data_IF_607560647535
#
_entry.id   IF_607560647535
#
_cell.length_a   1.000
_cell.length_b   1.000
_cell.length_c   1.000
_cell.angle_alpha   90.00
_cell.angle_beta   90.00
_cell.angle_gamma   90.00
#
_symmetry.space_group_name_H-M   'P 1'
#
loop_
_entity.id
_entity.type
_entity.pdbx_description
1 polymer ?
#
# COMPACT_ATOMS: atom_id res chain seq x y z
N UNK A 1 1.85 -13.15 -4.80
CA UNK A 1 0.97 -12.15 -3.96
C UNK A 1 1.91 -11.82 -3.30
N UNK A 2 2.93 -12.46 -2.40
CA UNK A 2 3.77 -11.28 -1.81
C UNK A 2 4.20 -10.65 -2.35
N UNK A 3 4.98 -10.08 -3.42
CA UNK A 3 4.83 -8.82 -3.92
C UNK A 3 3.95 -7.66 -4.15
N UNK A 4 2.80 -8.42 -4.30
CA UNK A 4 1.35 -6.93 -4.75
C UNK A 4 1.33 -6.77 -3.25
N UNK A 5 1.62 -7.55 -2.20
CA UNK A 5 1.33 -7.43 -1.00
C UNK A 5 2.05 -6.20 -0.40
N UNK A 6 3.57 -6.33 -0.19
CA UNK A 6 4.71 -5.57 -0.57
C UNK A 6 4.06 -3.98 -1.07
N UNK A 7 3.70 -3.93 -2.38
CA UNK A 7 3.90 -2.84 -3.16
C UNK A 7 2.23 -1.87 -2.32
N UNK A 8 1.52 -2.84 -1.81
CA UNK A 8 0.10 -2.16 -1.15
C UNK A 8 0.87 -1.32 0.41
N UNK A 9 1.95 -2.10 1.01
CA UNK A 9 2.50 -1.66 2.06
C UNK A 9 3.81 -0.48 1.88
N UNK A 10 4.00 -0.40 0.61
CA UNK A 10 5.11 0.54 0.28
C UNK A 10 4.21 1.64 -0.15
N UNK A 11 2.57 1.58 -0.64
CA UNK A 11 1.69 2.50 -0.73
C UNK A 11 0.78 2.99 -0.24
N UNK A 12 1.19 2.32 1.28
CA UNK A 12 0.41 2.61 2.14
C UNK A 12 1.21 4.01 3.41
N UNK A 13 0.20 5.56 3.51
CA UNK A 13 0.90 6.13 4.13
C UNK A 13 1.12 6.12 5.34
N UNK A 14 0.56 5.18 6.09
CA UNK A 14 1.12 5.05 7.59
C UNK A 14 2.15 4.08 7.73
N UNK A 15 2.24 3.42 6.84
CA UNK A 15 3.30 2.42 6.83
C UNK A 15 5.27 3.08 6.76
N UNK A 16 5.93 3.20 7.43
CA UNK A 16 7.51 3.69 7.50
C UNK A 16 8.43 2.59 7.32
N UNK A 17 7.82 1.39 7.43
CA UNK A 17 9.08 0.87 7.14
C UNK A 17 8.69 -0.62 6.87
N UNK A 18 8.99 -1.51 6.23
CA UNK A 18 8.72 -2.97 5.84
C UNK A 18 10.23 -3.61 6.04
N UNK A 19 10.48 -4.53 6.76
CA UNK A 19 11.14 -6.03 6.73
C UNK A 19 10.77 -7.37 5.97
N UNK A 20 11.53 -7.81 5.33
CA UNK A 20 11.34 -9.03 4.55
C UNK A 20 12.03 -10.23 5.06
N UNK A 21 11.09 -11.42 5.60
CA UNK A 21 11.43 -12.09 6.32
C UNK A 21 12.27 -11.77 7.69
N UNK A 22 11.68 -11.44 8.73
CA UNK A 22 12.36 -9.94 9.34
C UNK A 22 13.07 -11.54 10.86
N UNK A 23 13.06 -12.57 11.67
CA UNK A 23 13.24 -13.20 12.16
C UNK A 23 12.01 -14.63 11.89
N UNK A 24 12.39 -15.84 13.50
CA UNK A 24 12.41 -16.88 13.23
C UNK A 24 11.42 -16.68 14.34
N UNK A 25 10.30 -17.75 14.61
CA UNK A 25 9.50 -18.12 15.55
C UNK A 25 10.05 -19.43 15.51
N UNK A 26 10.70 -20.03 16.89
CA UNK A 26 10.88 -21.21 18.20
C UNK A 26 9.59 -21.60 18.75
N UNK A 27 9.57 -22.60 18.57
CA UNK A 27 8.79 -22.96 19.38
C UNK A 27 9.06 -24.71 20.17
N UNK A 28 8.74 -24.81 21.43
CA UNK A 28 9.44 -25.99 22.45
C UNK A 28 9.54 -27.41 21.52
N UNK A 29 7.74 -27.65 20.37
CA UNK A 29 7.96 -28.60 19.85
C UNK A 29 8.81 -28.74 18.81
N UNK A 30 9.61 -27.91 18.36
CA UNK A 30 10.55 -28.12 17.57
C UNK A 30 10.31 -27.43 16.06
N UNK A 31 8.74 -26.78 16.19
CA UNK A 31 7.91 -26.04 14.83
C UNK A 31 8.77 -24.27 14.87
N UNK A 32 9.09 -24.34 13.79
CA UNK A 32 9.59 -22.87 13.48
C UNK A 32 8.77 -22.47 12.59
N UNK A 33 8.61 -21.11 12.34
CA UNK A 33 8.47 -20.21 11.23
C UNK A 33 8.82 -18.77 11.19
N UNK A 34 9.00 -18.48 10.02
CA UNK A 34 9.49 -16.90 9.16
C UNK A 34 8.29 -16.48 8.77
N UNK A 35 7.83 -15.28 9.71
CA UNK A 35 6.91 -14.64 8.77
C UNK A 35 7.04 -13.74 7.72
N UNK A 36 6.16 -13.53 6.75
CA UNK A 36 6.91 -13.01 5.21
C UNK A 36 7.34 -11.35 5.39
N UNK A 37 6.13 -10.31 6.58
CA UNK A 37 6.70 -9.28 6.72
C UNK A 37 6.75 -8.78 8.13
N UNK A 38 7.83 -7.99 8.90
CA UNK A 38 7.22 -6.85 9.71
C UNK A 38 6.93 -5.94 8.74
N UNK A 39 6.19 -4.56 9.97
CA UNK A 39 5.65 -3.36 9.69
C UNK A 39 5.48 -2.72 10.72
N UNK A 40 6.33 -1.36 10.66
CA UNK A 40 5.99 -0.01 11.15
C UNK A 40 5.56 0.57 10.71
N UNK A 41 4.40 1.07 11.79
CA UNK A 41 3.38 1.88 11.07
C UNK A 41 3.87 3.55 12.23
N UNK A 42 3.65 4.39 11.58
CA UNK A 42 3.91 6.05 11.54
C UNK A 42 3.66 6.25 13.14
N UNK A 43 2.55 5.44 14.11
CA UNK A 43 1.99 6.02 14.79
C UNK A 43 2.87 4.92 16.18
N UNK A 44 3.78 4.21 15.86
CA UNK A 44 5.11 3.33 16.09
C UNK A 44 4.27 2.18 16.56
N UNK A 45 3.31 1.64 16.03
CA UNK A 45 2.76 0.76 16.28
C UNK A 45 3.38 -0.80 15.53
N UNK A 46 3.19 -1.86 15.64
CA UNK A 46 3.92 -2.90 14.85
C UNK A 46 2.79 -3.57 14.44
N UNK A 47 3.24 -4.80 13.18
CA UNK A 47 2.09 -5.65 13.21
C UNK A 47 3.41 -6.59 12.20
N UNK A 48 3.37 -7.94 13.06
CA UNK A 48 3.77 -9.04 11.60
C UNK A 48 3.11 -9.77 10.86
N UNK A 49 3.01 -9.89 9.16
CA UNK A 49 2.46 -10.18 8.54
C UNK A 49 2.52 -11.86 7.81
N UNK A 50 1.99 -12.17 7.92
CA UNK A 50 1.78 -13.40 7.02
C UNK A 50 0.67 -13.26 5.41
N UNK A 51 1.81 -13.61 4.08
CA UNK A 51 0.90 -13.44 2.93
C UNK A 51 0.61 -15.02 2.44
N UNK A 52 -0.68 -15.78 2.58
CA UNK A 52 -1.01 -16.90 2.60
C UNK A 52 -2.80 -16.67 1.63
N UNK A 53 -2.50 -17.36 0.57
CA UNK A 53 -4.19 -17.39 -0.23
C UNK A 53 -4.98 -18.52 0.53
N UNK A 54 -5.99 -17.41 0.59
CA UNK A 54 -7.22 -18.12 1.42
C UNK A 54 -7.15 -19.57 0.77
N UNK A 55 -7.65 -19.70 -0.16
CA UNK A 55 -7.82 -21.28 -0.84
C UNK A 55 -7.23 -22.35 0.19
N UNK A 56 -5.62 -21.88 0.59
CA UNK A 56 -4.79 -22.40 0.66
C UNK A 56 -4.63 -23.19 2.25
N UNK A 57 -4.89 -22.49 3.03
CA UNK A 57 -4.93 -23.32 4.31
C UNK A 57 -5.30 -23.89 4.86
N UNK A 58 -4.15 -24.48 5.23
CA UNK A 58 -4.37 -26.09 6.00
C UNK A 58 -4.63 -25.76 7.70
N UNK A 59 -5.27 -27.01 8.19
CA UNK A 59 -5.36 -27.12 9.65
C UNK A 59 -3.82 -26.48 10.38
N UNK A 60 -2.82 -27.17 9.57
CA UNK A 60 -1.15 -26.66 10.29
C UNK A 60 -1.18 -25.59 10.27
N UNK A 61 -1.32 -24.64 8.89
CA UNK A 61 -1.08 -23.12 9.02
C UNK A 61 -1.98 -22.61 10.30
N UNK A 62 -3.19 -22.50 10.02
CA UNK A 62 -4.36 -21.81 11.33
C UNK A 62 -3.59 -22.21 12.34
N UNK A 63 -2.79 -23.04 13.21
CA UNK A 63 -2.00 -23.27 13.94
C UNK A 63 -0.79 -22.34 14.12
N UNK A 64 -0.42 -22.07 13.25
CA UNK A 64 1.16 -21.36 13.18
C UNK A 64 0.52 -19.95 13.04
N UNK A 65 -0.53 -19.50 12.27
CA UNK A 65 -0.73 -18.51 12.41
C UNK A 65 -1.30 -18.05 14.01
N UNK A 66 -2.15 -19.00 14.51
CA UNK A 66 -2.34 -18.55 15.85
C UNK A 66 -1.55 -18.44 16.64
N UNK A 67 -0.40 -19.59 16.94
CA UNK A 67 0.96 -19.50 17.85
C UNK A 67 1.39 -17.72 17.32
N UNK A 68 1.54 -17.60 16.08
CA UNK A 68 2.44 -16.27 15.53
C UNK A 68 1.79 -14.88 16.03
N UNK A 69 0.25 -15.44 16.20
CA UNK A 69 -0.29 -13.83 16.76
C UNK A 69 -0.36 -14.00 18.44
N UNK A 70 -0.55 -14.85 19.14
CA UNK A 70 -0.19 -15.11 20.66
C UNK A 70 1.29 -14.70 21.18
N UNK A 71 2.33 -14.91 20.26
CA UNK A 71 3.80 -14.68 20.20
C UNK A 71 3.71 -12.95 19.89
N UNK A 72 3.48 -12.73 19.55
CA UNK A 72 3.61 -11.04 18.32
C UNK A 72 2.58 -10.07 19.73
N UNK A 73 1.56 -10.28 20.13
CA UNK A 73 0.80 -10.26 21.22
C UNK A 73 1.11 -9.66 22.80
N UNK A 74 2.04 -10.80 23.05
CA UNK A 74 3.27 -11.10 24.16
C UNK A 74 4.11 -9.83 24.63
N UNK A 75 4.62 -9.12 22.88
CA UNK A 75 5.42 -8.29 23.17
C UNK A 75 4.80 -6.77 22.41
N UNK A 76 3.25 -6.99 22.53
CA UNK A 76 2.83 -5.52 21.76
C UNK A 76 2.69 -5.40 20.53
N UNK A 77 2.62 -6.42 19.61
CA UNK A 77 2.16 -6.49 18.49
C UNK A 77 1.14 -6.86 18.11
N UNK A 78 1.00 -6.45 16.90
CA UNK A 78 0.05 -6.74 16.56
C UNK A 78 0.12 -8.01 15.00
N UNK A 79 -0.47 -9.01 14.53
CA UNK A 79 -0.48 -10.10 13.93
C UNK A 79 -1.69 -10.50 12.86
N UNK A 80 -1.22 -10.07 11.35
CA UNK A 80 -2.24 -10.10 10.24
C UNK A 80 -2.18 -10.99 9.22
N UNK A 81 -3.24 -11.92 8.68
CA UNK A 81 -2.38 -12.84 7.93
C UNK A 81 -3.36 -12.18 6.66
N UNK A 82 -3.19 -12.18 5.10
CA UNK A 82 -2.98 -11.54 4.14
C UNK A 82 -3.52 -12.23 3.22
N UNK A 83 -4.59 -12.44 2.76
CA UNK A 83 -4.50 -13.38 0.88
C UNK A 83 -4.36 -12.34 -0.03
N UNK A 84 -4.94 -12.29 -1.01
CA UNK A 84 -4.80 -12.25 -2.46
C UNK A 84 -5.30 -10.27 -2.25
N UNK A 85 -4.63 -9.67 -3.18
CA UNK A 85 -5.18 -8.22 -3.26
C UNK A 85 -6.37 -8.20 -3.67
N UNK A 86 -7.37 -7.32 -3.50
CA UNK A 86 -8.12 -7.43 -5.00
C UNK A 86 -7.99 -6.85 -6.30
N UNK A 87 -8.37 -7.13 -7.16
CA UNK A 87 -7.95 -7.43 -8.61
C UNK A 87 -7.62 -6.37 -8.93
N UNK A 88 -8.65 -5.40 -8.97
CA UNK A 88 -8.25 -3.88 -9.59
C UNK A 88 -7.55 -3.30 -8.59
N UNK A 89 -7.85 -3.20 -7.20
CA UNK A 89 -6.38 -2.15 -6.43
C UNK A 89 -4.93 -3.00 -6.86
N UNK A 90 -4.39 -4.34 -7.12
CA UNK A 90 -3.81 -4.28 -7.50
C UNK A 90 -2.91 -3.94 -9.01
N UNK A 91 -3.79 -4.38 -9.72
CA UNK A 91 -3.75 -3.02 -10.86
C UNK A 91 -3.31 -1.79 -11.07
N UNK A 92 -4.26 -1.27 -9.99
CA UNK A 92 -4.10 0.26 -9.99
C UNK A 92 -2.39 0.78 -9.42
N UNK A 93 -2.34 -0.38 -8.26
CA UNK A 93 -0.83 -0.07 -7.32
C UNK A 93 0.35 -0.90 -8.47
N UNK A 94 0.05 -1.61 -9.57
CA UNK A 94 1.25 -2.04 -10.16
C UNK A 94 1.18 -0.75 -10.94
N UNK A 95 0.26 -0.05 -11.61
CA UNK A 95 0.69 1.27 -12.50
C UNK A 95 1.05 2.24 -11.54
N UNK A 96 0.56 2.42 -10.70
CA UNK A 96 1.10 3.69 -9.85
C UNK A 96 3.03 3.40 -9.51
N UNK A 97 2.86 2.48 -8.90
CA UNK A 97 4.37 1.69 -8.57
C UNK A 97 5.46 2.32 -9.70
N UNK A 98 5.12 2.71 -10.92
CA UNK A 98 5.75 2.73 -12.33
C UNK A 98 6.42 4.54 -11.59
N UNK A 99 5.54 5.71 -10.50
CA UNK A 99 5.48 6.74 -10.74
C UNK A 99 6.25 6.82 -8.95
N UNK A 100 6.63 5.86 -8.35
CA UNK A 100 6.86 6.05 -7.05
C UNK A 100 8.09 6.83 -6.30
N UNK A 101 8.88 6.94 -7.16
CA UNK A 101 10.39 7.68 -7.33
C UNK A 101 10.45 8.95 -7.62
N UNK A 102 10.64 10.02 -6.65
CA UNK A 102 11.15 11.33 -6.75
C UNK A 102 11.46 11.71 -7.95
N UNK A 103 11.77 11.32 -8.79
CA UNK A 103 12.20 12.05 -10.27
C UNK A 103 11.44 12.47 -10.84
N UNK A 104 10.53 11.72 -10.86
CA UNK A 104 9.03 12.20 -11.78
C UNK A 104 8.41 13.73 -11.11
N UNK A 105 9.12 13.43 -9.90
CA UNK A 105 8.30 14.86 -9.11
C UNK A 105 8.76 16.30 -9.70
N UNK A 106 7.49 17.17 -10.19
CA UNK A 106 8.04 18.63 -9.78
C UNK A 106 7.13 19.52 -9.46
N UNK A 107 7.85 20.07 -8.78
CA UNK A 107 7.40 20.65 -7.33
C UNK A 107 6.43 21.87 -8.17
N UNK A 108 6.37 22.60 -9.05
CA UNK A 108 5.63 23.36 -9.32
C UNK A 108 4.37 22.61 -9.80
N UNK A 109 4.22 21.73 -10.69
CA UNK A 109 3.25 21.21 -11.18
C UNK A 109 2.52 20.39 -10.11
N UNK A 110 3.22 20.03 -8.98
CA UNK A 110 2.36 19.57 -7.56
C UNK A 110 1.67 20.38 -6.73
N UNK A 111 2.07 21.64 -6.67
CA UNK A 111 1.21 22.18 -6.18
C UNK A 111 0.21 23.36 -7.19
N UNK A 112 0.30 23.23 -8.13
CA UNK A 112 -0.92 23.30 -9.01
C UNK A 112 -1.61 22.30 -9.47
N UNK A 113 -1.88 21.18 -9.20
CA UNK A 113 -2.17 19.84 -9.08
C UNK A 113 -3.27 19.96 -7.51
N UNK A 114 -2.05 20.03 -6.54
CA UNK A 114 -2.91 20.03 -5.02
C UNK A 114 -3.85 21.26 -5.21
N UNK A 115 -3.55 22.78 -5.54
CA UNK A 115 -4.69 23.78 -5.80
C UNK A 115 -6.08 23.22 -6.52
N UNK A 116 -5.63 22.26 -7.75
CA UNK A 116 -6.61 22.15 -9.00
C UNK A 116 -7.49 20.96 -7.95
N UNK A 117 -7.17 20.46 -7.64
CA UNK A 117 -7.84 19.09 -6.78
C UNK A 117 -8.57 19.40 -5.11
N UNK A 118 -8.24 20.76 -4.88
CA UNK A 118 -9.02 20.76 -3.40
C UNK A 118 -10.28 20.51 -3.68
N UNK A 119 -11.04 20.43 -5.04
CA UNK A 119 -12.45 19.96 -5.48
C UNK A 119 -12.46 19.05 -6.14
N UNK A 120 -12.64 18.13 -5.57
CA UNK A 120 -12.80 16.75 -6.42
C UNK A 120 -13.50 17.09 -7.73
N UNK A 121 -12.65 15.91 -8.32
CA UNK A 121 -12.83 16.36 -10.03
C UNK A 121 -12.09 15.12 -10.92
N UNK A 122 -12.97 14.69 -11.96
CA UNK A 122 -12.32 13.57 -13.12
C UNK A 122 -10.57 14.15 -13.53
N UNK A 123 -10.07 13.22 -12.91
CA UNK A 123 -8.54 12.80 -12.80
C UNK A 123 -8.17 14.05 -14.37
N UNK A 124 -8.59 13.28 -15.85
CA UNK A 124 -8.19 14.06 -17.18
C UNK A 124 -8.97 15.87 -16.95
N UNK A 125 -9.96 15.84 -16.32
CA UNK A 125 -10.50 17.28 -15.89
C UNK A 125 -9.37 18.33 -15.23
N UNK A 126 -8.73 17.49 -14.20
CA UNK A 126 -7.73 18.31 -13.57
C UNK A 126 -6.38 18.54 -14.48
N UNK A 127 -6.18 17.25 -14.94
CA UNK A 127 -4.58 17.40 -15.78
C UNK A 127 -4.44 18.50 -16.56
N UNK A 128 -5.52 18.46 -17.40
CA UNK A 128 -5.88 19.52 -18.43
C UNK A 128 -6.03 21.20 -18.12
N UNK A 129 -6.46 21.09 -16.73
CA UNK A 129 -6.47 22.46 -15.92
C UNK A 129 -5.35 22.86 -15.98
N UNK A 130 -3.88 21.95 -14.82
CA UNK A 130 -2.58 22.47 -15.20
C UNK A 130 -1.94 22.63 -16.16
N UNK A 131 -2.10 21.97 -17.34
CA UNK A 131 -1.02 21.79 -18.54
C UNK A 131 -1.24 20.71 -19.20
N UNK A 132 -0.43 20.60 -19.88
CA UNK A 132 -0.26 19.34 -21.49
C UNK A 132 0.02 17.73 -20.27
N UNK A 133 -0.78 16.81 -20.65
CA UNK A 133 -1.08 15.63 -20.39
C UNK A 133 0.20 15.03 -20.13
N UNK A 134 0.82 15.04 -20.85
CA UNK A 134 2.21 13.64 -20.85
C UNK A 134 3.07 14.74 -19.99
N UNK A 135 2.85 15.40 -19.43
CA UNK A 135 3.55 16.97 -18.83
C UNK A 135 3.38 16.55 -17.27
N UNK A 136 2.33 16.47 -16.90
CA UNK A 136 1.59 16.17 -15.76
C UNK A 136 1.06 15.05 -15.38
N UNK A 137 0.64 13.80 -16.27
CA UNK A 137 0.56 12.78 -15.44
C UNK A 137 1.26 12.27 -14.28
N UNK A 138 2.29 12.58 -15.24
CA UNK A 138 3.45 11.40 -13.96
C UNK A 138 3.71 12.15 -12.77
N UNK A 139 3.23 13.77 -12.74
CA UNK A 139 3.54 14.11 -11.72
C UNK A 139 1.55 13.83 -10.53
N UNK A 140 0.90 14.03 -10.95
CA UNK A 140 -0.24 13.15 -10.53
C UNK A 140 -0.13 11.98 -10.12
N UNK A 141 0.48 10.80 -10.92
CA UNK A 141 0.36 9.78 -10.36
C UNK A 141 1.15 9.64 -9.10
N UNK A 142 2.27 10.50 -9.18
CA UNK A 142 3.38 10.27 -8.01
C UNK A 142 2.67 10.94 -6.62
N UNK A 143 1.51 11.52 -6.99
CA UNK A 143 1.00 12.41 -5.77
C UNK A 143 0.25 11.20 -5.38
N UNK A 144 -0.81 10.69 -6.22
CA UNK A 144 -1.33 9.56 -5.80
C UNK A 144 -0.71 8.48 -4.79
N UNK A 145 0.48 8.04 -5.85
CA UNK A 145 1.33 7.07 -4.86
C UNK A 145 1.40 7.54 -3.04
N UNK A 146 2.16 8.54 -2.99
CA UNK A 146 2.45 9.23 -2.28
C UNK A 146 0.88 9.62 -1.28
N UNK A 147 0.34 9.47 -1.71
CA UNK A 147 -1.46 9.59 -0.54
C UNK A 147 -1.96 11.58 -0.45
N UNK A 148 -0.74 12.46 -1.31
CA UNK A 148 -0.98 13.71 -1.25
C UNK A 148 -2.40 13.95 -2.49
N UNK A 149 -2.61 12.90 -3.00
CA UNK A 149 -4.06 12.97 -3.95
C UNK A 149 -4.43 11.62 -4.04
N UNK A 150 -5.93 11.55 -3.79
CA UNK A 150 -6.86 10.36 -3.70
C UNK A 150 -7.52 10.05 -4.74
N UNK A 151 -7.98 9.07 -4.13
CA UNK A 151 -8.99 8.07 -5.01
C UNK A 151 -8.98 7.43 -5.04
N UNK A 152 -10.65 6.72 -5.35
CA UNK A 152 -10.95 5.09 -5.13
C UNK A 152 -9.84 4.14 -6.10
N UNK A 153 -9.06 3.87 -5.37
CA UNK A 153 -8.35 2.20 -6.23
C UNK A 153 -9.04 0.75 -6.05
N UNK A 154 -10.26 0.71 -5.71
CA UNK A 154 -10.64 -0.81 -4.99
C UNK A 154 -11.86 -0.70 -5.96
N UNK A 155 -12.76 -0.10 -6.34
CA UNK A 155 -14.01 0.32 -7.51
C UNK A 155 -13.59 -0.26 -8.42
N UNK A 156 -12.95 0.77 -9.56
CA UNK A 156 -12.80 0.59 -11.23
C UNK A 156 -10.75 0.84 -11.23
N UNK A 157 -10.43 0.68 -12.24
CA UNK A 157 -9.21 0.91 -13.03
C UNK A 157 -8.93 2.26 -12.96
N UNK A 158 -7.88 2.94 -12.46
CA UNK A 158 -7.78 4.28 -12.69
C UNK A 158 -7.78 4.86 -14.16
N UNK A 159 -8.96 5.60 -14.53
CA UNK A 159 -9.48 6.42 -16.04
C UNK A 159 -9.78 7.69 -16.05
N UNK A 160 -9.90 8.63 -17.34
CA UNK A 160 -10.21 9.73 -17.07
C UNK A 160 -11.29 10.27 -16.53
N UNK A 161 -12.47 9.70 -16.26
CA UNK A 161 -13.82 10.16 -15.37
C UNK A 161 -13.29 9.97 -13.61
N UNK A 162 -12.00 9.00 -13.45
CA UNK A 162 -11.91 9.02 -11.84
C UNK A 162 -11.98 9.76 -10.98
N UNK A 163 -12.86 10.56 -10.31
CA UNK A 163 -12.95 11.35 -9.25
C UNK A 163 -11.55 11.28 -8.27
N UNK A 164 -10.98 12.51 -8.45
CA UNK A 164 -9.70 12.77 -7.68
C UNK A 164 -10.02 14.06 -6.22
N UNK A 165 -9.27 13.70 -5.50
CA UNK A 165 -9.69 15.15 -4.91
C UNK A 165 -7.88 14.75 -3.73
N UNK A 166 -7.65 15.68 -2.91
CA UNK A 166 -6.84 16.05 -1.62
C UNK A 166 -7.02 14.76 -0.95
N UNK A 167 -5.59 14.03 -1.08
CA UNK A 167 -5.47 12.80 0.00
C UNK A 167 -5.61 13.52 1.57
N UNK A 168 -4.96 12.87 2.45
CA UNK A 168 -4.75 12.63 3.74
C UNK A 168 -3.52 13.80 3.63
N UNK A 169 -2.37 13.60 3.12
CA UNK A 169 -1.84 14.63 2.60
C UNK A 169 0.11 13.94 3.71
N UNK A 170 0.82 14.80 4.16
CA UNK A 170 1.95 14.29 4.44
C UNK A 170 1.91 14.46 5.99
#
# INVERSE_FOLDING_TARGET
MERDQLMALDADPDVVGVLSQPFWFHWPDGSRHAPDYFVRHRDGSAVVVDVREDERISVGDQKVFDRSAAACAMVGWDYRRVGALNPVLRANLRWLSGYRHPRVLRVGLAEQLTEVFTRARPLMAGVRAVGTPLVVLPVLFHLLWQGCLAADLRDAPLGDDTLIGLGAGW
#
